data_IF_177091202837
#
_entry.id   IF_177091202837
#
_cell.length_a   1.000
_cell.length_b   1.000
_cell.length_c   1.000
_cell.angle_alpha   90.00
_cell.angle_beta   90.00
_cell.angle_gamma   90.00
#
_symmetry.space_group_name_H-M   'P 1'
#
loop_
_entity.id
_entity.type
_entity.pdbx_description
1 polymer ?
#
# COMPACT_ATOMS: atom_id res chain seq x y z
N UNK A 1 78.14 29.14 9.03
CA UNK A 1 78.84 28.99 10.04
C UNK A 1 78.85 28.07 11.10
N UNK A 2 79.11 27.58 11.89
CA UNK A 2 79.27 26.25 12.19
C UNK A 2 78.30 26.17 13.08
N UNK A 3 77.39 24.87 13.61
CA UNK A 3 78.50 23.07 13.69
C UNK A 3 76.90 22.52 13.87
N UNK A 4 76.56 20.86 14.09
CA UNK A 4 77.43 20.27 14.10
C UNK A 4 76.59 18.94 12.49
N UNK A 5 76.83 17.62 12.77
CA UNK A 5 77.26 16.63 13.82
C UNK A 5 75.86 16.15 14.08
N UNK A 6 75.08 14.35 14.24
CA UNK A 6 76.37 13.71 14.50
C UNK A 6 75.44 12.22 13.29
N UNK A 7 76.44 11.39 13.00
CA UNK A 7 75.95 10.08 11.87
C UNK A 7 76.61 8.58 12.89
N UNK A 8 75.63 7.58 13.02
CA UNK A 8 76.20 6.59 13.77
C UNK A 8 76.06 5.41 12.88
N UNK A 9 76.23 4.42 12.20
CA UNK A 9 76.38 3.17 11.77
C UNK A 9 75.86 1.72 12.35
N UNK A 10 74.91 1.07 11.59
CA UNK A 10 75.15 -0.50 11.49
C UNK A 10 74.67 -1.55 12.94
N UNK A 11 73.03 -1.97 12.07
CA UNK A 11 72.93 -3.42 12.04
C UNK A 11 72.97 -4.10 12.65
N UNK A 12 72.10 -4.92 12.98
CA UNK A 12 71.75 -6.42 13.61
C UNK A 12 71.57 -6.50 15.04
N UNK A 13 70.99 -7.97 15.60
CA UNK A 13 70.57 -8.99 14.93
C UNK A 13 69.03 -9.61 15.17
N UNK A 14 68.64 -10.33 15.23
CA UNK A 14 67.15 -11.07 15.58
C UNK A 14 67.38 -11.82 16.85
N UNK A 15 66.10 -11.28 17.98
CA UNK A 15 65.51 -12.21 18.46
C UNK A 15 63.98 -12.31 18.76
N UNK A 16 63.46 -13.64 18.58
CA UNK A 16 62.49 -14.05 19.47
C UNK A 16 61.14 -13.18 19.97
N UNK A 17 59.66 -13.15 20.06
CA UNK A 17 59.24 -14.51 19.86
C UNK A 17 58.30 -14.68 18.92
N UNK A 18 57.52 -15.55 18.43
CA UNK A 18 56.51 -15.89 17.55
C UNK A 18 56.04 -17.62 17.66
N UNK A 19 54.97 -16.91 18.77
CA UNK A 19 54.51 -18.61 19.15
C UNK A 19 53.30 -18.60 19.55
N UNK A 20 52.56 -19.93 19.68
CA UNK A 20 50.98 -19.76 19.80
C UNK A 20 50.07 -19.81 18.67
N UNK A 21 50.26 -20.52 17.52
CA UNK A 21 49.18 -20.97 16.86
C UNK A 21 49.24 -22.16 16.25
N UNK A 22 48.38 -23.02 15.90
CA UNK A 22 48.36 -24.54 15.54
C UNK A 22 49.25 -25.21 16.00
N UNK A 23 48.35 -26.09 17.18
CA UNK A 23 48.20 -27.73 17.10
C UNK A 23 47.72 -28.44 18.08
N UNK A 24 46.60 -28.62 17.77
CA UNK A 24 46.17 -30.03 17.82
C UNK A 24 44.84 -30.94 17.04
N UNK A 25 45.13 -32.05 16.67
CA UNK A 25 43.62 -32.74 15.96
C UNK A 25 44.04 -34.26 16.70
N UNK A 26 42.49 -34.68 17.09
CA UNK A 26 42.46 -35.94 17.36
C UNK A 26 43.19 -37.38 18.02
N UNK A 27 43.01 -37.51 18.95
CA UNK A 27 42.40 -38.89 19.49
C UNK A 27 42.75 -39.40 20.42
N UNK A 28 41.48 -39.96 21.61
CA UNK A 28 41.24 -40.80 22.02
C UNK A 28 39.88 -41.27 22.89
N UNK A 29 39.58 -42.55 22.87
CA UNK A 29 38.70 -42.19 23.86
C UNK A 29 38.93 -44.03 24.27
N UNK A 30 38.63 -44.17 25.40
CA UNK A 30 37.85 -45.33 26.31
C UNK A 30 36.69 -44.97 27.55
N UNK A 31 36.26 -45.77 27.80
CA UNK A 31 34.45 -45.99 28.99
C UNK A 31 35.31 -45.30 30.35
N UNK A 32 35.26 -45.30 31.33
CA UNK A 32 34.58 -45.62 32.20
C UNK A 32 33.16 -44.96 33.27
N UNK A 33 32.69 -46.06 33.85
CA UNK A 33 31.00 -45.47 34.26
C UNK A 33 30.64 -45.85 35.59
N UNK A 34 30.22 -45.38 36.49
CA UNK A 34 29.95 -45.47 38.11
C UNK A 34 29.72 -44.03 39.24
N UNK A 35 28.80 -43.93 39.69
CA UNK A 35 28.30 -42.58 40.64
C UNK A 35 27.22 -41.67 40.20
N UNK A 36 26.33 -42.62 41.10
CA UNK A 36 24.92 -41.04 41.47
C UNK A 36 25.09 -40.86 42.72
N UNK A 37 25.10 -39.36 42.46
CA UNK A 37 24.78 -38.70 43.82
C UNK A 37 24.33 -37.25 43.25
N UNK A 38 22.62 -37.36 43.98
CA UNK A 38 21.27 -36.64 43.48
C UNK A 38 21.70 -35.29 44.69
N UNK A 39 21.65 -33.98 43.50
CA UNK A 39 21.52 -32.59 44.39
C UNK A 39 20.51 -31.91 43.61
N UNK A 40 19.29 -32.15 44.43
CA UNK A 40 17.78 -31.70 44.68
C UNK A 40 17.86 -30.09 44.28
N UNK A 41 18.26 -29.49 43.03
CA UNK A 41 18.41 -28.60 42.77
C UNK A 41 16.81 -28.27 41.87
N UNK A 42 16.11 -27.23 42.70
CA UNK A 42 14.70 -26.53 42.46
C UNK A 42 15.15 -25.96 41.10
N UNK A 43 14.91 -26.89 39.40
CA UNK A 43 15.01 -25.29 38.72
C UNK A 43 14.00 -25.30 38.28
N UNK A 44 13.82 -23.46 38.77
CA UNK A 44 13.02 -22.65 39.04
C UNK A 44 11.98 -22.66 37.48
N UNK A 45 11.12 -23.41 36.90
CA UNK A 45 11.46 -22.36 35.30
C UNK A 45 11.00 -21.36 34.79
N UNK A 46 11.82 -20.46 35.38
CA UNK A 46 11.52 -18.90 34.20
C UNK A 46 11.46 -19.19 32.76
N UNK A 47 9.98 -19.14 33.29
CA UNK A 47 9.31 -18.54 31.59
C UNK A 47 10.04 -17.27 30.85
N UNK A 48 10.57 -17.84 29.73
CA UNK A 48 11.16 -16.63 28.94
C UNK A 48 9.62 -15.87 27.92
N UNK A 49 8.55 -15.70 28.37
CA UNK A 49 7.45 -15.02 28.04
C UNK A 49 7.08 -13.42 29.04
N UNK A 50 8.33 -12.76 29.18
CA UNK A 50 7.73 -11.80 28.89
C UNK A 50 7.40 -11.40 27.75
N UNK A 51 5.88 -11.98 27.13
CA UNK A 51 5.55 -11.36 26.29
C UNK A 51 5.84 -9.89 26.36
N UNK A 52 5.66 -8.95 25.58
CA UNK A 52 5.87 -7.17 25.33
C UNK A 52 4.11 -6.76 25.04
N UNK A 53 3.17 -7.03 25.53
CA UNK A 53 1.71 -6.76 25.52
C UNK A 53 1.80 -5.19 25.50
N UNK A 54 0.23 -4.99 24.93
CA UNK A 54 0.36 -3.76 24.89
C UNK A 54 -0.21 -3.14 25.93
N UNK A 55 0.10 -2.05 26.46
CA UNK A 55 0.08 -1.30 27.64
C UNK A 55 -0.22 -0.04 27.10
N UNK A 56 -1.65 0.28 27.79
CA UNK A 56 -2.20 2.19 27.68
C UNK A 56 -1.73 2.97 28.74
N UNK A 57 -0.75 3.66 28.36
CA UNK A 57 -0.22 4.49 28.84
C UNK A 57 -1.07 5.91 28.96
N UNK A 58 -1.34 7.31 29.87
CA UNK A 58 -1.71 8.53 29.79
C UNK A 58 -3.51 8.10 29.87
N UNK A 59 -4.46 7.67 29.39
CA UNK A 59 -5.56 7.04 28.77
C UNK A 59 -5.71 7.37 27.47
N UNK A 60 -4.96 7.47 27.06
CA UNK A 60 -4.98 7.45 24.77
C UNK A 60 -3.81 6.85 24.24
N UNK A 61 -2.93 7.19 24.90
CA UNK A 61 -1.41 6.19 24.44
C UNK A 61 -1.46 4.69 24.35
N UNK A 62 -1.27 3.97 22.94
CA UNK A 62 -1.10 2.21 23.50
C UNK A 62 0.30 2.01 22.97
N UNK A 63 1.00 1.58 23.52
CA UNK A 63 2.28 0.68 22.77
C UNK A 63 2.70 -0.93 23.26
N UNK A 64 2.59 -1.35 22.04
CA UNK A 64 2.37 -2.60 21.78
C UNK A 64 3.95 -3.48 21.33
N UNK A 65 4.69 -4.31 21.87
CA UNK A 65 5.62 -5.00 21.57
C UNK A 65 5.32 -6.14 21.27
N UNK A 66 5.86 -7.29 21.16
CA UNK A 66 5.59 -8.54 20.35
C UNK A 66 4.46 -9.41 22.06
N UNK A 67 3.51 -9.89 20.92
CA UNK A 67 2.51 -10.59 21.79
C UNK A 67 1.27 -10.83 20.92
N UNK A 68 0.00 -11.61 21.53
CA UNK A 68 -0.79 -12.11 20.63
C UNK A 68 -2.11 -11.54 20.70
N UNK A 69 -3.08 -10.87 20.07
CA UNK A 69 -4.41 -10.55 20.61
C UNK A 69 -5.31 -11.08 20.70
N UNK A 70 -6.14 -11.60 21.50
CA UNK A 70 -7.88 -11.87 21.30
C UNK A 70 -8.80 -11.11 20.98
N UNK A 71 -9.61 -11.39 20.50
CA UNK A 71 -11.08 -10.95 19.69
C UNK A 71 -11.65 -9.92 20.57
N UNK A 72 -11.43 -9.13 21.60
CA UNK A 72 -11.85 -8.41 22.74
C UNK A 72 -11.70 -6.52 22.27
N UNK A 73 -12.71 -5.94 23.12
CA UNK A 73 -12.21 -4.33 23.48
C UNK A 73 -11.71 -4.33 24.76
N UNK A 74 -10.71 -3.19 24.62
CA UNK A 74 -9.85 -2.71 26.24
C UNK A 74 -11.03 -2.03 26.82
N UNK A 75 -10.94 -2.41 28.29
CA UNK A 75 -10.37 -3.22 28.94
C UNK A 75 -10.79 -4.75 29.18
N UNK A 76 -11.54 -5.30 27.84
CA UNK A 76 -11.87 -6.55 28.29
C UNK A 76 -11.22 -7.86 28.89
N UNK A 77 -9.83 -7.96 28.09
CA UNK A 77 -9.00 -8.87 28.26
C UNK A 77 -7.34 -8.01 28.37
N UNK A 78 -7.18 -7.19 29.53
CA UNK A 78 -5.68 -6.29 28.95
C UNK A 78 -5.06 -7.56 29.66
N UNK A 79 -3.53 -7.79 29.44
CA UNK A 79 -3.17 -6.72 27.97
C UNK A 79 -2.74 -7.18 26.64
N UNK A 80 -4.04 -7.48 26.45
CA UNK A 80 -4.01 -8.51 24.76
C UNK A 80 -5.16 -8.42 23.65
N UNK A 81 -6.52 -7.48 24.65
CA UNK A 81 -7.55 -6.79 23.64
C UNK A 81 -6.69 -6.27 22.54
N UNK A 82 -7.45 -6.73 21.03
CA UNK A 82 -7.44 -6.02 19.91
C UNK A 82 -8.31 -4.82 19.42
N UNK A 83 -9.09 -4.27 20.44
CA UNK A 83 -10.02 -3.13 20.34
C UNK A 83 -9.75 -1.88 21.03
N UNK A 84 -8.75 -0.99 20.76
CA UNK A 84 -8.92 0.21 21.46
C UNK A 84 -9.81 1.21 21.34
N UNK A 85 -10.63 1.35 22.10
CA UNK A 85 -11.42 2.41 21.36
C UNK A 85 -11.90 3.49 22.58
N UNK A 86 -11.70 4.73 21.99
CA UNK A 86 -11.34 5.68 23.36
C UNK A 86 -12.75 6.92 22.53
N UNK A 87 -13.08 7.59 24.07
CA UNK A 87 -14.21 9.11 23.79
C UNK A 87 -12.88 10.60 24.29
N UNK A 88 -12.24 10.67 23.33
CA UNK A 88 -10.98 11.48 23.76
C UNK A 88 -10.88 12.55 22.92
N UNK A 89 -11.12 13.88 23.73
CA UNK A 89 -10.40 15.47 22.78
C UNK A 89 -9.16 15.78 22.81
N UNK A 90 -8.24 14.53 23.36
CA UNK A 90 -6.62 14.19 22.68
C UNK A 90 -6.88 13.39 22.19
N UNK A 91 -5.76 13.22 21.09
CA UNK A 91 -5.15 11.91 20.39
C UNK A 91 -5.24 10.73 20.87
N UNK A 92 -6.20 10.11 20.01
CA UNK A 92 -5.77 7.99 20.67
C UNK A 92 -3.93 7.87 19.92
N UNK A 93 -3.23 7.01 20.63
CA UNK A 93 -2.15 6.76 19.18
C UNK A 93 -1.85 5.41 19.63
N UNK A 94 -1.31 4.64 18.75
CA UNK A 94 -1.14 3.46 18.73
C UNK A 94 0.11 3.37 17.98
N UNK A 95 1.31 2.34 18.56
CA UNK A 95 2.51 2.43 18.68
C UNK A 95 2.86 0.83 18.63
N UNK A 96 3.35 0.24 17.43
CA UNK A 96 4.10 -0.82 17.24
C UNK A 96 5.48 -0.94 17.13
N UNK A 97 6.47 -1.56 18.55
CA UNK A 97 7.85 -1.68 18.76
C UNK A 97 8.47 -2.36 17.19
N UNK A 98 9.69 -1.65 16.68
CA UNK A 98 10.71 -1.83 15.80
C UNK A 98 10.90 -3.49 15.68
N UNK A 99 10.55 -4.21 14.72
CA UNK A 99 10.91 -5.46 14.83
C UNK A 99 9.72 -6.06 15.98
N UNK A 100 8.69 -6.11 16.17
CA UNK A 100 7.79 -6.57 17.29
C UNK A 100 7.23 -7.31 16.33
N UNK A 101 6.09 -8.23 16.41
CA UNK A 101 4.92 -9.10 15.51
C UNK A 101 3.58 -9.39 16.57
N UNK A 102 2.46 -7.89 16.40
CA UNK A 102 1.11 -8.76 17.28
C UNK A 102 0.66 -9.68 15.94
N UNK A 103 0.42 -10.86 16.74
CA UNK A 103 -0.27 -12.20 16.02
C UNK A 103 -1.69 -12.09 16.97
N UNK A 104 -2.35 -13.22 16.28
CA UNK A 104 -3.76 -13.42 16.79
C UNK A 104 -4.74 -12.76 15.75
N UNK A 105 -5.82 -11.50 16.54
CA UNK A 105 -6.60 -11.05 15.75
C UNK A 105 -6.14 -9.31 14.76
N UNK A 106 -4.66 -9.00 14.96
CA UNK A 106 -4.42 -8.00 14.86
C UNK A 106 -4.93 -6.82 16.01
N UNK A 107 -4.92 -5.77 15.11
CA UNK A 107 -5.21 -4.72 16.11
C UNK A 107 -6.69 -3.91 15.53
N UNK A 108 -7.02 -2.77 16.88
CA UNK A 108 -8.33 -1.72 15.90
C UNK A 108 -8.00 -0.85 16.87
N UNK A 109 -8.22 0.29 17.10
CA UNK A 109 -7.97 2.03 17.15
C UNK A 109 -9.13 2.71 16.56
N UNK A 110 -9.94 2.89 17.49
CA UNK A 110 -10.91 4.15 17.32
C UNK A 110 -10.79 5.22 18.41
N UNK A 111 -11.16 6.74 18.03
CA UNK A 111 -11.61 7.48 18.53
C UNK A 111 -12.67 8.39 18.45
N UNK A 112 -13.90 8.04 19.15
CA UNK A 112 -15.23 8.57 19.08
C UNK A 112 -14.99 9.98 19.60
N UNK A 113 -14.28 10.68 19.79
CA UNK A 113 -14.14 12.08 20.54
C UNK A 113 -13.97 13.04 19.87
N UNK A 114 -13.96 14.07 20.10
CA UNK A 114 -13.49 15.17 19.02
C UNK A 114 -11.49 14.89 19.09
N UNK A 115 -11.18 14.39 19.46
CA UNK A 115 -9.43 14.00 19.18
C UNK A 115 -9.03 12.84 17.89
N UNK A 116 -7.83 13.48 17.53
CA UNK A 116 -7.10 12.24 15.92
C UNK A 116 -6.78 11.39 16.51
N UNK A 117 -6.47 10.65 15.06
CA UNK A 117 -6.01 9.24 15.61
C UNK A 117 -4.19 9.64 15.17
N UNK A 118 -3.74 8.69 15.89
CA UNK A 118 -2.20 8.65 15.00
C UNK A 118 -1.81 6.85 15.22
N UNK A 119 -1.46 6.34 13.96
CA UNK A 119 -0.47 5.17 14.08
C UNK A 119 1.02 5.33 13.89
N UNK A 120 1.64 4.77 14.61
CA UNK A 120 3.01 4.41 13.60
C UNK A 120 3.43 2.96 14.17
N UNK A 121 3.60 2.43 13.02
CA UNK A 121 3.29 0.44 12.88
C UNK A 121 5.51 0.23 12.26
N UNK A 122 6.34 0.04 13.33
CA UNK A 122 7.42 -0.02 12.59
C UNK A 122 7.52 -2.00 13.08
N UNK A 123 6.36 -2.59 13.59
CA UNK A 123 6.62 -4.11 13.66
C UNK A 123 5.62 -4.78 12.70
N UNK A 124 5.21 -6.23 12.52
CA UNK A 124 4.10 -6.99 11.82
C UNK A 124 2.64 -6.42 12.63
N UNK A 125 1.80 -6.06 12.39
CA UNK A 125 0.35 -6.27 12.70
C UNK A 125 -0.12 -7.99 11.71
N UNK A 126 -0.66 -8.80 12.53
CA UNK A 126 -1.03 -10.35 11.42
C UNK A 126 -2.39 -10.56 12.49
N UNK A 127 -3.14 -11.20 11.58
CA UNK A 127 -4.38 -12.22 12.11
C UNK A 127 -4.24 -13.58 11.89
N UNK A 128 -4.24 -14.22 12.55
CA UNK A 128 -3.85 -15.87 12.09
C UNK A 128 -4.56 -16.60 11.71
N UNK A 129 -4.41 -17.44 10.71
CA UNK A 129 -5.03 -18.29 9.66
C UNK A 129 -5.91 -19.15 10.22
N UNK A 130 -7.81 -18.83 9.98
CA UNK A 130 -8.48 -19.23 10.46
C UNK A 130 -9.40 -18.26 11.94
N UNK A 131 -8.73 -17.13 12.10
CA UNK A 131 -9.41 -16.32 13.16
C UNK A 131 -9.98 -14.86 11.81
N UNK A 132 -11.12 -14.79 12.64
CA UNK A 132 -12.33 -13.90 12.26
C UNK A 132 -12.19 -12.72 12.88
N UNK A 133 -11.53 -11.32 12.62
CA UNK A 133 -11.25 -10.07 13.84
C UNK A 133 -13.04 -9.38 13.73
N UNK A 134 -13.59 -8.96 14.90
CA UNK A 134 -14.82 -8.40 15.19
C UNK A 134 -14.63 -7.45 15.91
N UNK A 135 -13.85 -7.25 17.27
CA UNK A 135 -13.90 -6.44 18.37
C UNK A 135 -12.84 -4.97 18.00
N UNK A 136 -13.96 -3.71 17.37
CA UNK A 136 -13.27 -2.86 16.44
C UNK A 136 -13.02 -3.11 14.81
N UNK A 137 -14.03 -3.89 14.35
CA UNK A 137 -13.38 -4.16 12.70
C UNK A 137 -13.00 -5.12 12.48
N UNK A 138 -13.23 -5.22 11.31
CA UNK A 138 -12.71 -6.97 10.47
C UNK A 138 -11.37 -6.96 9.86
N UNK A 139 -10.81 -5.93 9.65
CA UNK A 139 -9.48 -5.98 8.99
C UNK A 139 -8.11 -6.26 9.94
N UNK A 140 -7.17 -6.71 9.53
CA UNK A 140 -5.86 -6.85 10.47
C UNK A 140 -5.46 -5.34 11.08
N UNK A 141 -5.44 -4.41 10.66
CA UNK A 141 -5.56 -3.21 11.48
C UNK A 141 -6.96 -2.59 10.95
N UNK A 142 -7.77 -1.70 11.78
CA UNK A 142 -8.67 -1.05 11.80
C UNK A 142 -8.50 0.04 12.61
N UNK A 143 -8.49 1.40 11.28
CA UNK A 143 -8.83 3.08 12.61
C UNK A 143 -9.82 3.56 12.29
N UNK A 144 -10.22 3.69 12.87
CA UNK A 144 -11.82 4.90 13.02
C UNK A 144 -12.08 6.19 13.73
N UNK A 145 -11.98 7.08 13.13
CA UNK A 145 -12.13 8.72 14.06
C UNK A 145 -13.51 9.17 13.40
N UNK A 146 -14.16 10.13 14.72
CA UNK A 146 -15.37 10.60 14.94
C UNK A 146 -15.00 12.03 14.58
N UNK A 147 -14.09 12.87 14.15
CA UNK A 147 -13.51 14.46 14.06
C UNK A 147 -12.44 14.79 13.05
N UNK A 148 -11.17 14.14 13.96
CA UNK A 148 -10.21 14.89 13.49
C UNK A 148 -9.18 13.89 12.53
N UNK A 149 -7.89 14.68 12.29
CA UNK A 149 -7.00 13.74 11.63
C UNK A 149 -6.68 12.62 11.83
N UNK A 150 -6.83 11.30 11.02
CA UNK A 150 -6.20 10.07 11.06
C UNK A 150 -4.97 10.16 10.39
N UNK A 151 -4.03 9.96 10.88
CA UNK A 151 -2.48 9.68 10.05
C UNK A 151 -2.26 7.96 10.56
N UNK A 152 -1.52 7.32 9.88
CA UNK A 152 -0.50 5.87 9.63
C UNK A 152 0.54 6.34 9.01
N UNK A 153 1.52 6.15 9.86
CA UNK A 153 2.97 6.00 9.48
C UNK A 153 3.95 4.67 9.80
N UNK A 154 4.89 4.25 8.83
CA UNK A 154 5.87 3.50 9.11
C UNK A 154 5.99 2.35 7.99
N UNK A 155 7.08 1.55 7.93
CA UNK A 155 7.74 0.48 7.41
C UNK A 155 7.26 -0.78 8.37
N UNK A 156 5.97 -0.99 8.66
CA UNK A 156 5.68 -2.43 9.58
C UNK A 156 4.90 -3.00 8.68
N UNK A 157 4.68 -4.08 8.66
CA UNK A 157 4.10 -4.89 7.41
C UNK A 157 2.41 -5.28 8.62
N UNK A 158 1.66 -5.49 7.21
CA UNK A 158 0.00 -6.02 7.71
C UNK A 158 -0.61 -6.74 6.97
N UNK A 159 -0.47 -7.72 7.68
CA UNK A 159 -1.01 -9.18 7.35
C UNK A 159 -2.09 -9.76 7.60
N UNK A 160 -2.96 -9.91 6.63
CA UNK A 160 -4.60 -10.65 7.54
C UNK A 160 -4.35 -12.19 6.21
N UNK A 161 -3.86 -12.91 7.42
CA UNK A 161 -4.02 -14.35 6.87
C UNK A 161 -5.62 -14.98 7.26
N UNK A 162 -6.02 -14.63 8.14
CA UNK A 162 -7.56 -15.21 8.60
C UNK A 162 -8.98 -14.46 7.69
N UNK A 163 -9.78 -14.30 8.10
CA UNK A 163 -11.01 -13.43 7.48
C UNK A 163 -10.92 -11.97 7.69
N UNK A 164 -11.30 -11.33 6.39
CA UNK A 164 -11.40 -9.92 6.57
C UNK A 164 -9.99 -8.71 5.82
N UNK A 165 -10.36 -7.57 5.19
CA UNK A 165 -8.93 -7.16 5.07
C UNK A 165 -7.99 -6.93 5.64
N UNK A 166 -6.71 -6.37 5.10
CA UNK A 166 -5.25 -6.20 5.91
C UNK A 166 -5.58 -5.00 6.44
N UNK A 167 -5.83 -3.92 5.65
CA UNK A 167 -5.83 -2.77 6.56
C UNK A 167 -7.05 -2.00 6.24
N UNK A 168 -8.19 -1.29 7.24
CA UNK A 168 -9.25 -0.31 6.91
C UNK A 168 -9.23 0.89 7.43
N UNK A 169 -9.63 2.12 7.00
CA UNK A 169 -9.64 3.24 7.37
C UNK A 169 -10.76 3.91 7.18
N UNK A 170 -11.62 4.27 8.47
CA UNK A 170 -13.06 5.41 8.38
C UNK A 170 -12.45 6.79 9.05
N UNK A 171 -12.42 7.94 7.99
CA UNK A 171 -13.23 9.32 8.91
C UNK A 171 -14.49 8.78 9.17
N UNK A 172 -14.88 9.44 9.95
CA UNK A 172 -16.32 9.33 10.27
C UNK A 172 -17.20 11.07 10.59
N UNK A 173 -16.55 11.69 10.67
CA UNK A 173 -16.44 13.36 10.78
C UNK A 173 -15.38 14.21 10.05
N UNK A 174 -15.01 15.12 10.43
CA UNK A 174 -14.52 16.25 9.66
C UNK A 174 -13.07 16.37 9.12
N UNK A 175 -12.03 15.64 9.42
CA UNK A 175 -10.56 15.22 9.56
C UNK A 175 -10.23 14.52 8.04
N UNK A 176 -9.69 15.10 7.79
CA UNK A 176 -8.73 13.93 6.95
C UNK A 176 -8.06 12.95 6.89
N UNK A 177 -7.61 11.90 6.26
CA UNK A 177 -6.97 10.97 6.38
C UNK A 177 -5.08 11.12 5.56
N UNK A 178 -4.69 10.68 6.26
CA UNK A 178 -3.10 10.76 5.68
C UNK A 178 -2.23 9.33 6.14
N UNK A 179 -1.72 8.52 5.20
CA UNK A 179 -1.14 7.45 4.99
C UNK A 179 -0.20 7.14 4.94
N UNK A 180 1.23 7.21 5.45
CA UNK A 180 2.55 6.41 4.48
C UNK A 180 2.96 5.37 5.17
N UNK A 181 1.86 4.05 4.72
CA UNK A 181 2.37 2.45 4.71
C UNK A 181 3.07 1.95 4.06
N UNK A 182 4.70 2.83 4.19
CA UNK A 182 5.79 1.63 3.22
C UNK A 182 6.39 -0.08 3.59
N UNK A 183 5.68 -0.25 4.48
CA UNK A 183 5.77 -1.88 4.45
C UNK A 183 4.46 -2.54 3.56
N UNK A 184 5.16 -3.80 3.68
CA UNK A 184 3.86 -4.92 2.55
C UNK A 184 2.68 -5.22 3.78
N UNK A 185 1.92 -5.02 2.63
CA UNK A 185 0.49 -5.30 2.77
C UNK A 185 -0.61 -6.64 2.36
N UNK A 186 -0.59 -7.16 2.94
CA UNK A 186 -1.04 -8.73 2.52
C UNK A 186 -2.56 -8.99 3.07
N UNK A 187 -3.59 -9.31 1.90
CA UNK A 187 -4.66 -9.91 2.60
C UNK A 187 -5.06 -11.61 2.11
N UNK A 188 -5.31 -12.33 2.97
CA UNK A 188 -5.44 -13.50 2.17
C UNK A 188 -7.09 -13.98 1.79
N UNK A 189 -7.89 -13.40 2.14
CA UNK A 189 -9.26 -13.83 2.10
C UNK A 189 -9.87 -12.27 1.70
N UNK A 190 -9.80 -11.29 2.17
CA UNK A 190 -10.07 -9.79 1.67
C UNK A 190 -9.27 -8.64 0.55
N UNK A 191 -10.23 -7.64 0.81
CA UNK A 191 -9.34 -6.47 0.61
C UNK A 191 -7.75 -5.69 1.13
N UNK A 192 -6.68 -5.31 0.37
CA UNK A 192 -5.42 -5.36 0.83
C UNK A 192 -5.41 -4.10 1.61
N UNK A 193 -5.80 -2.79 1.00
CA UNK A 193 -6.54 -1.47 1.91
C UNK A 193 -7.62 -0.78 1.30
N UNK A 194 -8.48 -0.83 2.48
CA UNK A 194 -9.74 -0.30 2.04
C UNK A 194 -9.82 1.06 2.81
N UNK A 195 -10.41 2.08 2.44
CA UNK A 195 -10.06 3.91 2.77
C UNK A 195 -11.71 4.98 2.66
N UNK A 196 -12.57 5.12 3.66
CA UNK A 196 -13.73 5.52 3.40
C UNK A 196 -13.40 7.21 4.14
N UNK A 197 -14.08 7.68 3.90
CA UNK A 197 -14.74 9.08 4.25
C UNK A 197 -15.80 9.42 4.20
N UNK A 198 -16.58 10.52 4.96
CA UNK A 198 -17.89 11.18 4.92
C UNK A 198 -17.89 12.64 3.94
N UNK A 199 -19.27 12.95 3.35
CA UNK A 199 -19.61 13.84 2.75
C UNK A 199 -18.56 15.77 3.69
N UNK A 200 -18.63 14.97 4.85
CA UNK A 200 -17.86 16.76 5.58
C UNK A 200 -16.70 16.19 6.07
N UNK A 201 -15.59 15.10 5.70
CA UNK A 201 -14.69 14.83 5.73
C UNK A 201 -13.40 15.85 4.86
N UNK A 202 -11.98 15.83 5.25
CA UNK A 202 -11.33 16.59 4.12
C UNK A 202 -10.45 15.90 2.89
N UNK A 203 -9.46 15.30 2.47
CA UNK A 203 -8.98 15.15 1.63
C UNK A 203 -8.79 13.34 2.18
N UNK A 204 -8.39 12.32 1.70
CA UNK A 204 -7.58 11.03 1.59
C UNK A 204 -6.92 11.40 1.15
N UNK A 205 -5.53 10.60 1.53
CA UNK A 205 -3.83 10.77 0.98
C UNK A 205 -3.44 9.42 1.45
N UNK A 206 -3.01 8.39 0.41
CA UNK A 206 -2.51 7.38 0.87
C UNK A 206 -1.80 6.81 -0.03
N UNK A 207 -0.02 7.07 0.84
CA UNK A 207 0.95 6.15 0.05
C UNK A 207 1.10 4.83 0.93
N UNK A 208 1.99 3.66 -0.10
CA UNK A 208 2.07 2.33 0.22
C UNK A 208 3.00 2.17 -0.41
N UNK A 209 3.48 0.72 0.10
CA UNK A 209 4.40 -0.33 -0.19
C UNK A 209 3.96 -1.16 -1.54
N UNK A 210 4.34 -2.47 -1.05
CA UNK A 210 3.34 -3.46 -1.60
C UNK A 210 2.63 -3.93 -1.57
N UNK A 211 1.63 -4.61 -2.02
CA UNK A 211 -0.04 -4.83 -1.94
C UNK A 211 -0.53 -5.91 -2.48
N UNK A 212 -1.06 -7.16 -2.04
CA UNK A 212 -1.16 -8.15 -2.49
C UNK A 212 -2.67 -9.03 -1.74
N UNK A 213 -3.58 -8.89 -3.01
CA UNK A 213 -4.96 -9.01 -2.05
C UNK A 213 -5.45 -10.23 -3.80
N UNK A 214 -5.47 -11.41 -3.42
CA UNK A 214 -5.68 -12.32 -4.21
C UNK A 214 -6.63 -12.75 -4.28
N UNK A 215 -7.71 -12.29 -3.86
CA UNK A 215 -9.21 -13.76 -3.74
C UNK A 215 -9.95 -12.66 -4.42
N UNK A 216 -10.76 -13.87 -5.24
CA UNK A 216 -11.13 -13.36 -6.26
C UNK A 216 -12.80 -12.52 -5.93
N UNK A 217 -12.50 -11.55 -6.82
CA UNK A 217 -13.13 -10.42 -6.03
C UNK A 217 -12.79 -8.93 -5.53
N UNK A 218 -12.06 -9.43 -4.83
CA UNK A 218 -10.83 -8.16 -3.77
C UNK A 218 -10.37 -7.44 -4.25
N UNK A 219 -9.76 -6.19 -3.62
CA UNK A 219 -9.23 -5.30 -4.44
C UNK A 219 -8.03 -4.90 -3.18
N UNK A 220 -7.02 -4.75 -4.29
CA UNK A 220 -6.00 -4.36 -3.90
C UNK A 220 -5.67 -3.45 -3.26
N UNK A 221 -5.87 -1.74 -3.56
CA UNK A 221 -5.96 -0.99 -3.06
C UNK A 221 -7.64 -0.35 -3.30
N UNK A 222 -8.38 0.06 -2.61
CA UNK A 222 -9.67 0.54 -2.32
C UNK A 222 -9.82 2.01 -1.50
N UNK A 223 -9.73 3.12 -2.34
CA UNK A 223 -9.94 4.45 -1.87
C UNK A 223 -11.46 4.96 -2.17
N UNK A 224 -11.88 5.54 -1.69
CA UNK A 224 -13.24 5.83 -1.25
C UNK A 224 -13.56 7.21 -0.77
N UNK A 225 -13.79 8.62 -1.52
CA UNK A 225 -13.62 9.38 -0.87
C UNK A 225 -15.73 10.46 -1.07
N UNK A 226 -16.12 10.26 0.07
CA UNK A 226 -17.28 10.82 0.20
C UNK A 226 -17.56 12.21 -0.01
N UNK A 227 -16.42 12.73 0.57
CA UNK A 227 -16.02 14.29 0.40
C UNK A 227 -16.96 14.97 -0.50
N UNK A 228 -17.29 16.41 0.13
CA UNK A 228 -17.75 17.17 -0.82
C UNK A 228 -16.87 18.16 -1.17
N UNK A 229 -15.13 18.10 -0.85
CA UNK A 229 -14.22 18.95 -1.24
C UNK A 229 -13.38 18.62 -1.18
N UNK A 230 -12.64 17.78 -0.42
CA UNK A 230 -11.48 17.18 -0.07
C UNK A 230 -11.23 16.10 -1.45
N UNK A 231 -9.98 16.10 -1.41
CA UNK A 231 -8.91 15.42 -2.76
C UNK A 231 -8.75 14.05 -2.82
N UNK A 232 -8.81 13.42 -3.60
CA UNK A 232 -8.48 11.46 -3.09
C UNK A 232 -7.10 11.39 -4.04
N UNK A 233 -5.81 11.24 -3.04
CA UNK A 233 -4.29 11.15 -3.62
C UNK A 233 -4.34 9.53 -3.44
N UNK A 234 -3.53 8.33 -4.15
CA UNK A 234 -3.05 7.56 -4.04
C UNK A 234 -1.83 6.95 -4.80
N UNK A 235 -0.80 6.83 -4.05
CA UNK A 235 0.78 6.41 -4.48
C UNK A 235 0.84 5.09 -4.04
N UNK A 236 0.72 3.81 -4.87
CA UNK A 236 1.68 2.74 -4.82
C UNK A 236 2.64 3.12 -5.04
N UNK A 237 3.98 2.89 -4.52
CA UNK A 237 5.38 2.85 -4.32
C UNK A 237 5.66 1.14 -4.68
N UNK A 238 4.98 0.03 -4.16
CA UNK A 238 5.43 -1.49 -4.44
C UNK A 238 4.39 -2.02 -5.55
N UNK A 239 4.64 -3.06 -5.95
CA UNK A 239 3.47 -3.77 -6.82
C UNK A 239 2.12 -3.90 -6.41
N UNK A 240 1.16 -3.78 -7.26
CA UNK A 240 0.01 -3.99 -6.39
C UNK A 240 -0.29 -5.11 -7.07
N UNK A 241 -0.63 -6.71 -6.28
CA UNK A 241 -1.62 -7.31 -6.94
C UNK A 241 -2.84 -7.91 -6.50
N UNK A 242 -3.84 -8.16 -7.03
CA UNK A 242 -5.61 -8.22 -6.81
C UNK A 242 -6.35 -9.22 -7.62
N UNK A 243 -7.51 -9.90 -6.86
CA UNK A 243 -8.37 -10.58 -7.35
C UNK A 243 -9.52 -10.33 -8.44
N UNK A 244 -9.08 -8.72 -8.15
CA UNK A 244 -10.32 -7.96 -8.91
C UNK A 244 -9.66 -6.68 -9.17
N UNK A 245 -9.72 -5.80 -8.86
CA UNK A 245 -9.04 -3.87 -9.12
C UNK A 245 -7.97 -4.21 -8.42
N UNK A 246 -6.67 -3.45 -9.38
CA UNK A 246 -5.23 -3.00 -8.43
C UNK A 246 -5.65 -1.96 -7.75
N UNK A 247 -5.87 -1.09 -8.15
CA UNK A 247 -6.22 0.28 -7.92
C UNK A 247 -7.62 1.04 -7.64
N UNK A 248 -8.70 1.34 -7.02
CA UNK A 248 -10.19 1.51 -7.24
C UNK A 248 -10.11 3.34 -6.46
N UNK A 249 -9.72 4.51 -7.18
CA UNK A 249 -10.22 5.62 -6.39
C UNK A 249 -11.42 6.54 -7.23
N UNK A 250 -12.41 6.91 -5.90
CA UNK A 250 -13.50 7.04 -6.57
C UNK A 250 -14.06 8.75 -5.36
N UNK A 251 -14.73 9.38 -6.48
CA UNK A 251 -15.23 10.57 -5.83
C UNK A 251 -16.60 10.73 -5.47
N UNK A 252 -17.73 10.88 -4.70
CA UNK A 252 -19.01 11.33 -4.39
C UNK A 252 -19.77 12.22 -6.02
N UNK A 253 -20.88 12.08 -6.36
CA UNK A 253 -21.07 12.70 -7.43
C UNK A 253 -21.69 13.94 -7.12
N UNK A 254 -21.51 14.40 -5.53
CA UNK A 254 -21.30 15.49 -4.72
C UNK A 254 -20.19 16.12 -4.59
N UNK A 255 -18.67 15.37 -4.90
CA UNK A 255 -17.39 16.02 -4.38
C UNK A 255 -17.17 17.16 -5.63
N UNK A 256 -16.47 18.04 -5.22
CA UNK A 256 -15.47 19.20 -5.76
C UNK A 256 -13.95 18.44 -6.04
N UNK A 257 -13.61 17.69 -5.10
CA UNK A 257 -12.39 17.19 -5.31
C UNK A 257 -11.55 16.93 -6.35
N UNK A 258 -10.36 16.77 -6.64
CA UNK A 258 -9.64 15.77 -7.82
C UNK A 258 -9.74 14.60 -6.68
N UNK A 259 -9.21 13.76 -8.14
CA UNK A 259 -8.49 12.36 -7.70
C UNK A 259 -7.08 12.24 -8.80
N UNK A 260 -6.17 11.93 -7.95
CA UNK A 260 -4.41 11.61 -8.12
C UNK A 260 -4.48 10.47 -7.75
N UNK A 261 -4.12 9.64 -8.70
CA UNK A 261 -3.56 7.88 -8.37
C UNK A 261 -2.30 8.22 -9.64
N UNK A 262 -1.16 7.60 -8.84
CA UNK A 262 0.09 7.26 -9.12
C UNK A 262 0.83 5.94 -8.45
N UNK A 263 0.64 5.03 -9.52
CA UNK A 263 1.30 3.76 -9.86
C UNK A 263 2.78 3.36 -10.47
N UNK A 264 3.86 3.49 -9.26
CA UNK A 264 5.34 3.34 -9.41
C UNK A 264 6.01 2.05 -9.56
N UNK A 265 5.14 0.99 -8.90
CA UNK A 265 5.09 -0.48 -9.29
C UNK A 265 4.79 -0.98 -10.05
N UNK A 266 4.44 -2.28 -10.05
CA UNK A 266 3.80 -2.66 -11.47
C UNK A 266 2.39 -2.95 -10.67
N UNK A 267 1.20 -3.03 -11.71
CA UNK A 267 -0.04 -3.54 -11.17
C UNK A 267 -0.31 -5.02 -11.92
N UNK A 268 -0.67 -6.02 -11.19
CA UNK A 268 -1.31 -7.62 -11.89
C UNK A 268 -2.17 -7.93 -11.43
N UNK A 269 -3.55 -7.62 -11.90
CA UNK A 269 -5.27 -7.80 -10.79
C UNK A 269 -6.48 -8.02 -12.58
N UNK A 270 -7.17 -7.92 -11.87
CA UNK A 270 -8.93 -8.58 -12.53
C UNK A 270 -8.66 -7.27 -13.75
N UNK A 271 -8.59 -6.08 -13.45
CA UNK A 271 -8.89 -4.79 -13.58
C UNK A 271 -7.28 -3.89 -13.69
N UNK A 272 -6.35 -3.25 -13.71
CA UNK A 272 -5.89 -2.82 -13.13
C UNK A 272 -5.82 -1.27 -12.91
N UNK A 273 -6.07 -0.31 -12.94
CA UNK A 273 -6.47 1.19 -12.23
C UNK A 273 -7.94 1.47 -12.77
N UNK A 274 -8.94 2.06 -11.73
CA UNK A 274 -10.15 2.45 -11.93
C UNK A 274 -10.06 3.73 -11.39
N UNK A 275 -9.88 4.80 -11.88
CA UNK A 275 -10.61 6.24 -11.50
C UNK A 275 -11.69 7.18 -11.89
N UNK A 276 -12.65 7.04 -10.83
CA UNK A 276 -14.09 7.70 -11.19
C UNK A 276 -14.12 8.93 -10.66
N UNK A 277 -13.87 9.93 -10.92
CA UNK A 277 -14.31 11.34 -10.57
C UNK A 277 -16.03 11.75 -11.11
N UNK A 278 -17.22 10.97 -10.01
CA UNK A 278 -18.41 11.06 -10.35
C UNK A 278 -18.70 12.54 -10.20
N UNK A 279 -17.98 13.39 -9.63
CA UNK A 279 -18.09 14.70 -8.79
C UNK A 279 -17.67 15.45 -10.01
N UNK A 280 -17.34 16.76 -9.57
CA UNK A 280 -16.77 18.12 -10.61
C UNK A 280 -15.32 18.42 -10.82
N UNK A 281 -14.84 17.32 -10.04
CA UNK A 281 -13.56 17.69 -10.04
C UNK A 281 -12.36 17.26 -11.47
N UNK A 282 -11.24 17.44 -11.09
CA UNK A 282 -10.37 16.82 -12.40
C UNK A 282 -9.92 15.17 -12.09
N UNK A 283 -9.41 14.08 -12.70
CA UNK A 283 -8.85 13.09 -12.78
C UNK A 283 -7.25 12.95 -12.93
N UNK A 284 -6.09 12.65 -12.65
CA UNK A 284 -5.46 12.38 -12.83
C UNK A 284 -4.59 10.39 -12.47
N UNK A 285 -4.70 10.07 -13.49
CA UNK A 285 -3.46 8.66 -13.33
C UNK A 285 -1.77 8.65 -13.88
N UNK A 286 -0.97 8.50 -13.20
CA UNK A 286 0.19 7.81 -13.72
C UNK A 286 0.76 6.61 -13.15
N UNK A 287 0.36 5.89 -14.22
CA UNK A 287 0.98 4.07 -13.94
C UNK A 287 2.58 4.13 -14.68
N UNK A 288 3.40 4.67 -14.12
CA UNK A 288 4.82 4.25 -14.26
C UNK A 288 5.46 2.89 -14.13
N UNK A 289 4.86 1.65 -13.64
CA UNK A 289 5.34 0.45 -13.56
C UNK A 289 3.90 -0.30 -14.69
N UNK A 290 4.10 -1.33 -15.49
CA UNK A 290 3.51 -1.66 -16.21
C UNK A 290 2.28 -2.45 -15.28
N UNK A 291 0.96 -2.37 -16.57
CA UNK A 291 -0.15 -2.42 -15.92
C UNK A 291 -0.48 -3.96 -16.56
N UNK A 292 -1.32 -4.60 -15.87
CA UNK A 292 -1.69 -6.06 -16.88
C UNK A 292 -3.38 -6.08 -15.92
N UNK A 293 -4.16 -6.02 -17.03
CA UNK A 293 -5.44 -6.56 -16.91
C UNK A 293 -5.83 -7.82 -17.06
N UNK A 294 -6.57 -8.91 -16.17
CA UNK A 294 -6.65 -10.22 -16.52
C UNK A 294 -7.87 -10.87 -16.78
N UNK A 295 -9.18 -9.86 -16.11
CA UNK A 295 -10.12 -10.52 -16.50
C UNK A 295 -11.01 -10.16 -17.96
N UNK A 296 -11.86 -11.29 -18.36
CA UNK A 296 -12.40 -11.75 -19.94
C UNK A 296 -12.90 -9.93 -20.02
N UNK A 297 -13.30 -8.87 -18.78
CA UNK A 297 -13.54 -7.41 -19.27
C UNK A 297 -13.16 -6.61 -18.54
N UNK A 298 -11.71 -7.17 -18.51
CA UNK A 298 -10.49 -6.35 -17.20
C UNK A 298 -10.41 -5.09 -17.99
N UNK A 299 -10.48 -3.63 -17.75
CA UNK A 299 -9.93 -2.44 -18.13
C UNK A 299 -7.90 -2.21 -17.42
N UNK A 300 -7.80 -2.01 -18.58
CA UNK A 300 -5.89 -1.70 -18.02
C UNK A 300 -5.85 -0.53 -16.98
N UNK A 301 -6.15 0.48 -17.42
CA UNK A 301 -6.39 1.96 -16.84
C UNK A 301 -7.32 2.31 -17.34
N UNK A 302 -8.59 2.90 -16.53
CA UNK A 302 -9.27 3.75 -16.51
C UNK A 302 -9.69 4.98 -16.10
N UNK A 303 -9.91 5.94 -16.61
CA UNK A 303 -10.21 7.24 -15.98
C UNK A 303 -11.30 8.06 -16.26
N UNK A 304 -12.45 8.37 -15.53
CA UNK A 304 -13.47 9.27 -15.63
C UNK A 304 -13.50 10.32 -14.55
N UNK A 305 -14.08 11.74 -15.34
CA UNK A 305 -14.32 12.81 -14.67
C UNK A 305 -15.02 13.56 -15.24
N UNK A 306 -15.47 14.87 -14.55
CA UNK A 306 -16.36 15.61 -15.66
C UNK A 306 -15.91 17.18 -15.57
N UNK A 307 -14.71 16.96 -14.92
CA UNK A 307 -13.49 18.26 -14.81
C UNK A 307 -12.51 17.51 -16.00
N UNK A 308 -11.12 17.84 -15.49
CA UNK A 308 -10.19 17.15 -17.24
C UNK A 308 -9.92 15.58 -16.34
N UNK A 309 -9.47 15.08 -17.52
CA UNK A 309 -9.29 13.59 -17.42
C UNK A 309 -7.33 13.18 -18.21
N UNK A 310 -6.86 13.33 -17.21
CA UNK A 310 -5.37 12.70 -17.63
C UNK A 310 -4.74 11.36 -17.02
N UNK A 311 -4.26 10.84 -17.83
CA UNK A 311 -3.96 9.66 -17.65
C UNK A 311 -2.50 9.33 -18.54
N UNK A 312 -1.40 9.39 -17.75
CA UNK A 312 0.14 8.72 -17.99
C UNK A 312 0.12 7.55 -17.55
N UNK A 313 0.59 6.72 -19.14
CA UNK A 313 0.73 5.21 -18.43
C UNK A 313 2.41 4.86 -19.16
N UNK A 314 3.26 3.77 -18.20
CA UNK A 314 3.67 2.59 -19.03
C UNK A 314 3.51 1.94 -20.16
N UNK A 315 3.73 0.67 -20.23
CA UNK A 315 3.04 -0.78 -20.97
C UNK A 315 1.93 -1.25 -20.11
N UNK A 316 0.52 -1.15 -20.97
CA UNK A 316 -0.54 -1.68 -20.29
C UNK A 316 -1.03 -2.72 -21.26
N UNK A 317 -1.26 -3.69 -20.96
CA UNK A 317 -2.03 -5.06 -21.21
C UNK A 317 -3.22 -5.21 -20.68
N UNK A 318 -4.32 -5.13 -21.65
CA UNK A 318 -6.35 -5.91 -21.08
C UNK A 318 -6.20 -6.86 -21.75
N UNK A 319 -6.46 -8.18 -21.37
CA UNK A 319 -6.87 -9.67 -22.30
C UNK A 319 -8.33 -9.75 -22.29
N UNK A 320 -9.07 -8.88 -22.21
CA UNK A 320 -10.90 -9.07 -22.19
C UNK A 320 -11.49 -7.26 -22.02
N UNK A 321 -10.57 -6.33 -21.80
CA UNK A 321 -11.31 -4.92 -22.40
C UNK A 321 -10.12 -4.09 -22.64
N UNK A 322 -10.59 -2.75 -22.32
CA UNK A 322 -9.68 -1.62 -23.35
C UNK A 322 -8.35 -1.14 -22.14
N UNK A 323 -7.05 -1.69 -23.08
CA UNK A 323 -5.87 -1.42 -21.91
C UNK A 323 -6.08 0.24 -21.78
N UNK A 324 -6.94 1.13 -22.22
CA UNK A 324 -6.41 2.50 -21.76
C UNK A 324 -8.01 3.42 -22.35
N UNK A 325 -8.53 3.67 -21.21
CA UNK A 325 -9.76 4.47 -21.62
C UNK A 325 -9.94 5.17 -20.58
N UNK A 326 -10.03 6.86 -21.61
CA UNK A 326 -10.43 8.13 -21.05
C UNK A 326 -11.93 8.47 -21.08
N UNK A 327 -12.69 9.18 -20.04
CA UNK A 327 -13.98 9.54 -20.36
C UNK A 327 -14.05 11.12 -19.70
N UNK A 328 -14.80 12.55 -20.50
CA UNK A 328 -15.18 13.44 -20.44
C UNK A 328 -16.93 12.92 -20.16
N UNK A 329 -17.17 12.84 -18.90
CA UNK A 329 -18.18 13.07 -18.68
C UNK A 329 -19.33 14.54 -18.62
N UNK A 330 -18.66 15.14 -18.25
CA UNK A 330 -19.40 16.89 -18.53
C UNK A 330 -19.38 17.36 -19.91
N UNK A 331 -20.29 18.00 -19.60
CA UNK A 331 -20.82 19.15 -21.10
C UNK A 331 -20.17 20.40 -21.32
N UNK A 332 -18.73 20.57 -20.28
CA UNK A 332 -17.84 21.26 -20.45
C UNK A 332 -16.73 21.61 -21.37
N UNK A 333 -15.97 21.82 -20.75
CA UNK A 333 -14.47 22.39 -21.76
C UNK A 333 -13.50 21.44 -21.37
N UNK A 334 -13.89 21.09 -20.06
CA UNK A 334 -12.73 20.03 -19.35
C UNK A 334 -11.90 18.73 -20.64
N UNK A 335 -10.29 18.62 -20.46
CA UNK A 335 -10.39 17.99 -21.67
C UNK A 335 -9.63 16.35 -21.05
N UNK A 336 -9.33 15.71 -22.46
CA UNK A 336 -8.47 14.68 -22.18
C UNK A 336 -7.22 14.46 -23.00
N UNK A 337 -5.98 14.14 -21.69
CA UNK A 337 -4.99 14.13 -22.14
C UNK A 337 -4.43 12.62 -21.84
N UNK A 338 -4.23 11.83 -22.90
CA UNK A 338 -3.55 10.76 -22.72
C UNK A 338 -2.17 10.50 -23.21
N UNK A 339 -1.11 9.91 -22.65
CA UNK A 339 -0.09 9.60 -23.08
C UNK A 339 0.23 8.21 -22.46
N UNK A 340 1.06 7.69 -23.48
CA UNK A 340 1.28 5.81 -22.89
C UNK A 340 2.67 5.78 -23.79
N UNK A 341 4.04 5.21 -22.53
CA UNK A 341 5.50 5.38 -23.17
C UNK A 341 6.07 4.21 -23.14
N UNK A 342 4.98 2.88 -23.03
CA UNK A 342 5.05 1.59 -23.34
C UNK A 342 3.74 0.99 -24.29
N UNK A 343 4.04 0.05 -24.70
CA UNK A 343 3.53 -0.93 -25.41
C UNK A 343 1.82 -0.83 -25.03
N UNK A 344 0.82 -0.65 -25.79
CA UNK A 344 -0.47 -1.18 -25.20
C UNK A 344 -1.11 -2.11 -25.72
N UNK A 345 -1.98 -2.70 -25.63
CA UNK A 345 -2.30 -4.21 -25.93
C UNK A 345 -3.74 -4.07 -25.55
N UNK A 346 -4.87 -4.26 -25.29
CA UNK A 346 -6.44 -4.42 -25.38
C UNK A 346 -7.39 -4.85 -26.48
N UNK A 347 -8.58 -4.79 -26.35
CA UNK A 347 -9.49 -4.85 -27.25
C UNK A 347 -9.23 -3.98 -28.08
N UNK A 348 -9.81 -2.67 -27.67
CA UNK A 348 -9.37 -1.17 -28.42
C UNK A 348 -8.13 -1.14 -27.30
N UNK A 349 -6.68 -0.51 -28.10
CA UNK A 349 -5.48 0.04 -27.77
C UNK A 349 -6.05 1.07 -26.54
N UNK A 350 -6.17 2.22 -27.00
CA UNK A 350 -6.61 3.64 -26.94
C UNK A 350 -7.81 3.70 -27.00
N UNK A 351 -8.85 4.09 -25.84
CA UNK A 351 -10.45 4.59 -26.26
C UNK A 351 -10.54 6.52 -25.03
N UNK A 352 -10.58 7.14 -25.91
CA UNK A 352 -10.53 8.76 -25.68
C UNK A 352 -12.07 9.21 -25.82
N UNK A 353 -13.19 9.51 -25.00
CA UNK A 353 -14.38 9.91 -25.24
C UNK A 353 -14.93 11.20 -24.22
N UNK A 354 -14.92 12.40 -25.19
CA UNK A 354 -15.54 13.54 -24.52
C UNK A 354 -16.94 13.99 -25.11
N UNK A 355 -17.54 14.12 -23.80
CA UNK A 355 -18.93 14.30 -23.76
C UNK A 355 -18.66 15.74 -24.19
N UNK A 356 -17.62 16.75 -23.76
CA UNK A 356 -17.69 18.01 -23.93
C UNK A 356 -17.31 19.00 -24.74
N UNK A 357 -16.84 20.07 -24.83
CA UNK A 357 -16.16 20.47 -26.00
C UNK A 357 -14.56 20.93 -26.12
N UNK A 358 -14.15 20.03 -24.49
CA UNK A 358 -12.90 20.00 -24.29
C UNK A 358 -11.92 19.23 -25.38
N UNK A 359 -10.32 19.54 -25.47
CA UNK A 359 -9.94 19.23 -26.49
C UNK A 359 -9.63 17.18 -26.06
N UNK A 360 -9.34 16.98 -26.67
CA UNK A 360 -8.54 15.18 -26.79
C UNK A 360 -7.20 15.39 -27.18
N UNK A 361 -6.19 14.74 -26.58
CA UNK A 361 -4.89 14.63 -26.90
C UNK A 361 -4.74 13.33 -26.46
N UNK A 362 -4.01 12.68 -27.51
CA UNK A 362 -3.36 11.36 -27.55
C UNK A 362 -1.91 11.13 -27.86
N UNK A 363 -0.94 11.37 -26.85
CA UNK A 363 0.44 10.90 -27.41
C UNK A 363 1.19 9.17 -26.98
N UNK A 364 1.36 8.73 -28.40
CA UNK A 364 1.41 6.93 -28.64
C UNK A 364 2.85 7.08 -28.58
N UNK A 365 3.69 6.75 -27.57
CA UNK A 365 5.39 6.78 -27.68
C UNK A 365 5.43 5.33 -28.18
N UNK A 366 4.80 4.20 -27.54
CA UNK A 366 4.83 2.83 -27.78
C UNK A 366 4.11 2.85 -28.68
N UNK A 367 4.03 0.78 -29.25
CA UNK A 367 2.94 0.27 -30.07
C UNK A 367 1.84 0.37 -29.33
N UNK A 368 0.61 0.81 -30.31
CA UNK A 368 -0.87 0.41 -30.09
C UNK A 368 -1.37 -0.41 -30.90
N UNK A 369 -2.06 -1.56 -29.88
CA UNK A 369 -2.80 -2.70 -30.61
C UNK A 369 -4.37 -2.57 -30.08
N UNK A 370 -5.27 -2.79 -30.83
CA UNK A 370 -6.66 -3.37 -30.99
C UNK A 370 -6.73 -4.49 -31.11
N UNK A 371 -6.85 -5.13 -30.22
CA UNK A 371 -7.02 -6.65 -30.66
C UNK A 371 -8.22 -7.31 -30.93
N UNK A 372 -9.60 -6.53 -30.81
CA UNK A 372 -10.92 -6.45 -31.21
C UNK A 372 -12.00 -5.86 -31.82
N UNK A 373 -10.80 -4.65 -31.60
CA UNK A 373 -11.81 -3.09 -32.01
C UNK A 373 -10.26 -2.38 -32.59
N UNK A 374 -10.38 -0.82 -32.65
CA UNK A 374 -9.38 -0.19 -33.44
C UNK A 374 -8.20 0.24 -32.50
N UNK A 375 -7.17 0.37 -32.93
CA UNK A 375 -5.84 0.65 -31.98
C UNK A 375 -5.92 2.14 -31.06
N UNK A 376 -6.32 3.11 -31.93
CA UNK A 376 -6.68 4.25 -31.14
C UNK A 376 -8.00 4.98 -31.28
N UNK A 377 -8.91 5.16 -30.53
CA UNK A 377 -10.34 5.89 -30.53
C UNK A 377 -10.13 7.17 -30.04
N UNK A 378 -10.62 7.66 -30.80
CA UNK A 378 -10.50 9.56 -30.41
C UNK A 378 -11.93 10.05 -30.70
N UNK A 379 -12.91 10.27 -29.78
CA UNK A 379 -14.50 10.54 -29.90
C UNK A 379 -14.87 12.00 -29.62
N UNK A 380 -15.06 13.41 -29.78
CA UNK A 380 -14.94 14.54 -28.90
C UNK A 380 -15.77 15.62 -29.91
N UNK A 381 -16.61 16.27 -28.70
CA UNK A 381 -16.92 17.99 -29.32
C UNK A 381 -16.41 18.54 -29.86
N UNK A 382 -14.92 18.65 -29.31
CA UNK A 382 -13.62 19.76 -29.39
C UNK A 382 -12.67 19.05 -30.47
N UNK A 383 -11.42 20.14 -30.24
CA UNK A 383 -10.35 19.90 -31.07
C UNK A 383 -9.70 17.82 -30.84
N UNK A 384 -9.66 17.58 -31.23
CA UNK A 384 -8.75 16.08 -31.72
C UNK A 384 -7.02 16.48 -31.93
N UNK A 385 -6.37 16.00 -31.19
CA UNK A 385 -5.07 15.53 -31.51
C UNK A 385 -4.59 14.18 -31.03
N UNK A 386 -3.86 13.58 -32.01
CA UNK A 386 -3.37 12.06 -32.21
C UNK A 386 -1.82 12.45 -32.69
N UNK A 387 -0.71 12.18 -31.54
CA UNK A 387 0.73 11.93 -32.26
C UNK A 387 0.84 10.66 -31.81
N UNK A 388 1.35 10.11 -32.58
CA UNK A 388 1.99 8.70 -32.64
C UNK A 388 3.30 8.26 -33.06
N UNK A 389 4.42 7.89 -31.97
CA UNK A 389 5.87 7.40 -32.84
C UNK A 389 5.62 5.84 -33.07
N UNK A 390 4.59 4.84 -32.32
CA UNK A 390 4.81 3.89 -32.36
C UNK A 390 3.81 3.31 -33.73
N UNK A 391 4.06 2.07 -34.17
CA UNK A 391 2.96 1.40 -34.70
C UNK A 391 1.46 1.64 -34.38
N UNK A 392 0.49 2.01 -34.80
CA UNK A 392 -0.61 1.24 -34.50
C UNK A 392 -1.66 0.60 -35.51
N UNK A 393 -2.27 -0.71 -34.55
CA UNK A 393 -2.62 -1.65 -35.16
C UNK A 393 -4.09 -1.70 -34.84
N UNK A 394 -5.10 -2.23 -35.36
CA UNK A 394 -6.48 -2.75 -35.00
C UNK A 394 -7.25 -3.35 -36.05
N UNK A 395 -7.69 -4.44 -34.81
CA UNK A 395 -8.89 -5.31 -35.92
C UNK A 395 -9.77 -4.87 -36.94
N UNK A 396 -9.78 -3.55 -36.85
CA UNK A 396 -10.81 -3.04 -37.91
C UNK A 396 -10.32 -1.74 -38.32
N UNK A 397 -9.96 -0.44 -37.59
CA UNK A 397 -9.22 0.27 -37.70
C UNK A 397 -7.38 1.03 -37.31
N UNK A 398 -6.71 1.36 -37.67
CA UNK A 398 -5.35 1.75 -36.94
C UNK A 398 -6.12 2.97 -36.17
N UNK A 399 -6.58 4.26 -36.77
CA UNK A 399 -7.03 4.93 -35.95
C UNK A 399 -8.30 5.33 -36.32
N UNK A 400 -9.17 6.04 -35.11
CA UNK A 400 -10.90 6.28 -35.58
C UNK A 400 -10.35 7.35 -35.03
N UNK A 401 -10.99 8.96 -35.34
CA UNK A 401 -11.41 10.42 -34.90
C UNK A 401 -12.79 10.68 -35.30
N UNK A 402 -13.16 11.37 -34.37
CA UNK A 402 -14.73 11.75 -34.58
C UNK A 402 -14.65 13.11 -33.98
#
# INVERSE_FOLDING_TARGET
>A
MRLYGFSADKAYPLVSLRAQLLSQASRSALRFAIGMAGFAGSAVFFSPQAQAACTVTLGTDVQCGTTSTVNAVNPAAPPNDRGYSFSSPFTAHLAIDAGATVSGFGLAIENTGNGAVMVVNNGTISVDAGNTPTAGGTAALNIDAASNLITYTGSGAITNNGSGDAFAIKQNGLGSIDVDATGDITAAAGSGIVVRNTAASGSIDVTTGAVTALAAGMFGIDVQSSSTAGNLTTVANGDVTAGNTGILGRVSSTGTGNIDITANGAIDAGNGIIAQNLGNGSTTVKAMGPVTATMASGLGVFAQGRGDVSITTGAVTSTGGQAVYAIGTGTGTGTIDVTTNGNVSGTAGILAGNSGTGMISVIANGAVTGTSFDGIVANGGGAVDVQVAGTVMGARSGLTLI
#
